data_IF_128973492840
#
_entry.id   IF_128973492840
#
_cell.length_a   1.000
_cell.length_b   1.000
_cell.length_c   1.000
_cell.angle_alpha   90.00
_cell.angle_beta   90.00
_cell.angle_gamma   90.00
#
_symmetry.space_group_name_H-M   'P 1'
#
loop_
_entity.id
_entity.type
_entity.pdbx_description
1 polymer ?
#
# COMPACT_ATOMS: atom_id res chain seq x y z
N UNK A 1 -8.13 -13.21 -15.08
CA UNK A 1 -8.42 -11.99 -16.41
C UNK A 1 -7.27 -11.03 -15.64
N UNK A 2 -6.37 -10.88 -16.94
CA UNK A 2 -5.47 -10.30 -16.47
C UNK A 2 -6.06 -8.69 -16.41
N UNK A 3 -5.99 -7.79 -15.45
CA UNK A 3 -6.50 -6.53 -15.06
C UNK A 3 -5.11 -5.72 -16.31
N UNK A 4 -5.78 -5.29 -17.18
CA UNK A 4 -4.86 -4.39 -18.57
C UNK A 4 -4.50 -3.48 -17.75
N UNK A 5 -2.90 -3.85 -17.91
CA UNK A 5 -1.97 -2.70 -17.78
C UNK A 5 -2.00 -1.40 -18.03
N UNK A 6 -2.61 -1.37 -19.58
CA UNK A 6 -3.20 -0.08 -19.97
C UNK A 6 -3.13 0.65 -19.68
N UNK A 7 -3.77 0.79 -18.68
CA UNK A 7 -4.49 2.14 -17.79
C UNK A 7 -3.46 2.70 -16.64
N UNK A 8 -2.55 1.85 -16.30
CA UNK A 8 -1.52 1.86 -15.27
C UNK A 8 -0.59 3.38 -15.72
N UNK A 9 -0.44 4.37 -15.10
CA UNK A 9 0.61 5.68 -15.30
C UNK A 9 1.49 5.75 -14.49
N UNK A 10 1.59 5.46 -13.44
CA UNK A 10 2.83 4.76 -12.71
C UNK A 10 2.11 4.08 -11.50
N UNK A 11 3.35 3.09 -11.02
CA UNK A 11 2.93 2.27 -9.73
C UNK A 11 4.08 2.46 -8.64
N UNK A 12 4.13 2.47 -7.47
CA UNK A 12 4.79 1.97 -6.57
C UNK A 12 4.69 0.64 -5.80
N UNK A 13 5.72 -0.19 -5.50
CA UNK A 13 5.55 -1.16 -4.54
C UNK A 13 6.57 -0.89 -2.99
N UNK A 14 5.40 -1.42 -1.62
CA UNK A 14 6.48 -0.93 -0.73
C UNK A 14 5.98 -2.54 0.08
N UNK A 15 6.95 -3.16 -0.08
CA UNK A 15 7.26 -4.16 1.12
C UNK A 15 7.15 -4.16 2.53
N UNK A 16 6.45 -4.76 3.44
CA UNK A 16 6.52 -4.58 4.82
C UNK A 16 6.00 -5.88 5.64
N UNK A 17 7.11 -7.11 5.76
CA UNK A 17 7.20 -8.16 6.14
C UNK A 17 6.27 -9.22 5.17
N UNK A 18 4.74 -9.36 5.86
CA UNK A 18 3.65 -10.06 5.41
C UNK A 18 2.76 -9.17 4.39
N UNK A 19 3.06 -8.02 4.26
CA UNK A 19 2.28 -7.20 3.47
C UNK A 19 2.96 -7.13 2.29
N UNK A 20 2.32 -6.25 0.90
CA UNK A 20 2.80 -5.58 0.12
C UNK A 20 1.53 -4.55 -0.05
N UNK A 21 2.25 -3.38 -0.18
CA UNK A 21 1.34 -2.33 -0.81
C UNK A 21 2.15 -1.96 -1.94
N UNK A 22 0.79 -1.32 -2.72
CA UNK A 22 0.45 -1.62 -4.21
C UNK A 22 -0.06 0.29 -4.16
N UNK A 23 0.77 1.06 -4.70
CA UNK A 23 0.07 2.14 -4.83
C UNK A 23 0.23 2.78 -6.52
N UNK A 24 -1.27 2.47 -7.05
CA UNK A 24 -0.78 2.68 -8.76
C UNK A 24 -1.72 4.15 -9.17
N UNK A 25 -1.41 4.93 -9.99
CA UNK A 25 -2.17 5.97 -10.79
C UNK A 25 -2.23 5.22 -12.03
N UNK A 26 -3.81 5.47 -11.89
CA UNK A 26 -4.30 4.73 -13.09
C UNK A 26 -5.31 6.22 -13.71
N UNK A 27 -5.38 5.65 -15.20
CA UNK A 27 -6.51 6.78 -15.99
C UNK A 27 -7.62 6.31 -15.92
N UNK A 28 -8.91 6.84 -16.02
CA UNK A 28 -10.16 6.57 -16.34
C UNK A 28 -10.34 6.48 -18.39
N UNK A 29 -11.45 6.08 -18.75
CA UNK A 29 -11.49 6.14 -20.51
C UNK A 29 -11.38 7.73 -20.58
N UNK A 30 -11.57 8.68 -19.33
CA UNK A 30 -11.60 10.24 -19.85
C UNK A 30 -10.36 11.18 -19.52
N UNK A 31 -9.36 9.85 -19.36
CA UNK A 31 -8.11 10.67 -19.05
C UNK A 31 -8.05 11.68 -17.79
N UNK A 32 -9.35 10.70 -16.94
CA UNK A 32 -8.85 11.12 -15.74
C UNK A 32 -8.21 10.50 -14.61
N UNK A 33 -7.02 11.18 -13.67
CA UNK A 33 -6.13 10.34 -12.69
C UNK A 33 -6.86 9.39 -11.54
N UNK A 34 -6.76 8.67 -11.10
CA UNK A 34 -7.57 8.51 -9.96
C UNK A 34 -6.15 7.42 -9.30
N UNK A 35 -6.03 7.01 -7.60
CA UNK A 35 -5.52 6.43 -7.54
C UNK A 35 -6.11 4.43 -6.80
N UNK A 36 -5.49 3.66 -7.29
CA UNK A 36 -5.76 2.78 -6.40
C UNK A 36 -4.45 2.18 -5.49
N UNK A 37 -5.40 1.91 -4.41
CA UNK A 37 -4.17 1.69 -3.19
C UNK A 37 -4.32 0.35 -2.80
N UNK A 38 -3.53 -0.63 -2.91
CA UNK A 38 -3.91 -2.33 -2.57
C UNK A 38 -3.04 -2.95 -1.56
N UNK A 39 -3.86 -3.19 -0.51
CA UNK A 39 -2.70 -4.12 0.30
C UNK A 39 -3.12 -5.66 -0.06
N UNK A 40 -1.87 -6.19 -0.09
CA UNK A 40 -1.77 -7.93 -0.62
C UNK A 40 -1.06 -8.28 0.79
N UNK A 41 -1.62 -9.14 1.91
CA UNK A 41 -1.20 -9.50 2.81
C UNK A 41 -1.25 -11.29 2.57
N UNK A 42 -0.12 -11.89 3.02
CA UNK A 42 0.10 -13.10 2.52
C UNK A 42 -0.40 -14.16 4.17
N UNK A 43 -1.33 -15.23 4.05
CA UNK A 43 -1.68 -16.00 4.66
C UNK A 43 -0.81 -17.14 4.71
N UNK A 44 -0.86 -18.16 5.50
CA UNK A 44 -0.10 -19.60 5.47
C UNK A 44 -1.31 -20.00 6.31
N UNK A 45 -2.44 -21.10 5.52
CA UNK A 45 -3.36 -21.93 5.98
C UNK A 45 -3.12 -23.35 6.02
N UNK A 46 -2.48 -24.46 6.88
CA UNK A 46 -2.54 -25.59 6.99
C UNK A 46 -1.09 -26.00 5.58
N UNK A 47 -0.20 -24.74 5.58
CA UNK A 47 0.93 -25.21 5.14
C UNK A 47 0.76 -24.19 3.14
N UNK A 48 0.08 -24.42 2.86
CA UNK A 48 -0.69 -23.55 2.15
C UNK A 48 -0.67 -21.70 1.66
N UNK A 49 0.02 -21.38 1.05
CA UNK A 49 0.00 -19.45 0.53
C UNK A 49 -1.56 -19.56 -0.03
N UNK A 50 -1.34 -18.29 1.02
CA UNK A 50 -2.90 -17.41 0.03
C UNK A 50 -2.83 -15.68 0.57
N UNK A 51 -2.99 -15.13 -0.66
CA UNK A 51 -2.73 -13.81 -0.54
C UNK A 51 -4.34 -13.36 -0.56
N UNK A 52 -4.64 -12.24 0.86
CA UNK A 52 -5.98 -11.76 1.03
C UNK A 52 -5.69 -10.18 0.14
N UNK A 53 -6.38 -9.63 -0.60
CA UNK A 53 -6.02 -8.28 -1.30
C UNK A 53 -7.43 -7.40 -0.49
N UNK A 54 -7.03 -6.23 -0.17
CA UNK A 54 -7.76 -4.97 0.18
C UNK A 54 -7.27 -3.78 -0.47
N UNK A 55 -8.31 -3.13 -1.36
CA UNK A 55 -8.61 -2.30 -2.50
C UNK A 55 -9.21 -1.23 -2.20
N UNK A 56 -8.23 -0.20 -2.15
CA UNK A 56 -9.04 0.92 -1.87
C UNK A 56 -8.90 1.98 -3.33
N UNK A 57 -10.01 2.67 -4.10
CA UNK A 57 -10.21 3.43 -5.03
C UNK A 57 -9.83 5.35 -4.50
N UNK A 58 -9.52 6.17 -4.73
CA UNK A 58 -9.67 7.67 -4.18
C UNK A 58 -9.34 8.42 -5.47
N UNK A 59 -10.53 9.27 -5.77
CA UNK A 59 -10.40 9.78 -6.99
C UNK A 59 -10.39 11.45 -6.66
N UNK A 60 -10.31 12.16 -7.63
CA UNK A 60 -9.28 13.68 -7.54
C UNK A 60 -9.81 14.19 -6.71
N UNK A 61 -11.44 14.21 -6.85
CA UNK A 61 -12.17 15.54 -5.82
C UNK A 61 -11.92 15.25 -4.44
N UNK A 62 -11.21 13.69 -3.72
CA UNK A 62 -11.04 13.53 -2.55
C UNK A 62 -10.06 13.28 -1.63
N UNK A 63 -8.63 13.97 -2.76
CA UNK A 63 -7.20 13.30 -2.81
C UNK A 63 -7.16 14.63 -1.69
N UNK A 64 -7.05 15.84 -1.55
CA UNK A 64 -6.68 16.82 -0.76
C UNK A 64 -7.16 16.52 1.17
N UNK A 65 -8.66 16.39 0.91
CA UNK A 65 -9.16 15.58 1.85
C UNK A 65 -8.48 14.64 2.73
N UNK A 66 -8.16 13.27 1.80
CA UNK A 66 -6.93 12.51 2.37
C UNK A 66 -5.92 12.49 2.35
N UNK A 67 -5.63 13.36 1.78
CA UNK A 67 -3.96 13.06 2.28
C UNK A 67 -4.11 13.99 3.82
N UNK A 68 -4.51 14.91 3.48
CA UNK A 68 -4.62 15.87 5.04
C UNK A 68 -4.74 14.89 6.27
N UNK A 69 -6.26 14.57 6.19
CA UNK A 69 -6.40 13.18 7.31
C UNK A 69 -5.30 11.94 7.27
N UNK A 70 -4.38 11.55 6.57
CA UNK A 70 -3.53 10.51 6.34
C UNK A 70 -2.86 11.31 7.11
N UNK A 71 -1.95 12.64 6.98
CA UNK A 71 -0.91 12.80 7.63
C UNK A 71 -1.03 12.96 9.44
N UNK A 72 -2.44 13.83 9.37
CA UNK A 72 -2.97 14.28 10.65
C UNK A 72 -2.68 13.16 11.66
N UNK A 73 -3.31 12.11 10.97
CA UNK A 73 -3.72 10.68 11.92
C UNK A 73 -1.97 9.74 12.10
N UNK A 74 -1.00 10.19 10.93
CA UNK A 74 0.24 9.65 11.39
C UNK A 74 0.85 10.71 12.33
N UNK A 75 0.81 11.72 12.40
CA UNK A 75 1.32 12.49 13.02
C UNK A 75 0.90 12.87 14.73
N UNK A 76 -0.29 12.09 14.79
CA UNK A 76 -0.98 12.01 15.84
C UNK A 76 -0.63 10.73 16.78
N UNK A 77 0.17 9.42 15.20
CA UNK A 77 0.15 8.78 16.33
C UNK A 77 2.03 8.69 16.77
N UNK A 78 2.47 9.77 16.22
CA UNK A 78 3.99 9.95 16.22
C UNK A 78 3.62 10.88 17.73
N UNK A 79 2.75 11.36 17.66
CA UNK A 79 2.36 11.89 19.63
C UNK A 79 2.44 11.11 20.57
N UNK A 80 1.18 10.18 20.03
CA UNK A 80 0.74 9.14 21.06
C UNK A 80 2.09 8.82 21.91
N UNK A 81 2.97 7.62 20.50
CA UNK A 81 4.07 6.79 20.89
C UNK A 81 5.16 8.11 22.03
N UNK A 82 5.52 9.20 21.48
CA UNK A 82 6.32 10.01 22.17
C UNK A 82 5.91 10.14 23.95
N UNK A 83 4.11 9.78 24.24
CA UNK A 83 3.69 9.67 25.56
C UNK A 83 3.96 8.92 26.23
N UNK A 84 4.43 7.51 25.98
CA UNK A 84 4.75 6.62 26.25
C UNK A 84 3.72 5.57 26.94
N UNK A 85 2.44 5.91 26.51
CA UNK A 85 1.45 5.37 26.73
C UNK A 85 1.27 4.01 25.91
N UNK A 86 1.55 3.89 24.86
CA UNK A 86 1.40 3.25 23.58
C UNK A 86 2.81 2.09 23.64
N UNK A 87 3.01 1.35 22.92
CA UNK A 87 4.36 0.75 22.65
C UNK A 87 4.64 1.69 21.39
N UNK A 88 5.85 1.53 21.81
CA UNK A 88 6.99 1.85 20.06
C UNK A 88 7.34 0.83 20.07
N UNK A 89 6.78 0.26 18.71
CA UNK A 89 7.79 -1.05 18.19
C UNK A 89 8.40 -0.23 17.59
N UNK A 90 9.70 -0.70 17.71
CA UNK A 90 11.07 -0.15 17.03
C UNK A 90 11.13 -0.45 15.57
N UNK A 91 10.44 -0.26 14.38
CA UNK A 91 10.35 -0.86 13.46
C UNK A 91 11.99 -0.64 12.68
N UNK A 92 12.88 -1.80 12.58
CA UNK A 92 14.08 -1.62 12.47
C UNK A 92 13.48 -2.18 11.15
N UNK A 93 14.55 -1.21 10.34
CA UNK A 93 14.31 -0.98 8.77
C UNK A 93 15.09 -2.36 8.37
N UNK A 94 14.92 -3.52 8.10
CA UNK A 94 15.58 -4.80 7.42
C UNK A 94 15.51 -4.82 6.27
N UNK A 95 16.39 -3.80 5.44
CA UNK A 95 16.61 -3.66 4.11
C UNK A 95 17.21 -5.24 3.83
N UNK A 96 16.12 -5.86 3.14
CA UNK A 96 16.66 -7.15 2.67
C UNK A 96 16.56 -6.91 0.88
N UNK A 97 16.58 -6.35 0.32
CA UNK A 97 16.67 -5.92 -1.36
C UNK A 97 17.11 -7.35 -1.42
N UNK A 98 16.26 -8.32 -1.79
CA UNK A 98 15.94 -9.02 -2.56
C UNK A 98 15.06 -8.77 -3.64
N UNK A 99 15.72 -8.77 -4.97
CA UNK A 99 15.24 -8.42 -6.49
C UNK A 99 14.71 -9.59 -6.58
N UNK A 100 13.32 -9.97 -6.50
CA UNK A 100 12.85 -10.87 -7.09
C UNK A 100 12.42 -10.32 -8.86
N UNK A 101 12.91 -10.71 -9.42
CA UNK A 101 12.76 -10.79 -10.80
C UNK A 101 11.89 -11.26 -11.27
N UNK A 102 10.76 -10.11 -12.32
CA UNK A 102 9.71 -10.00 -12.49
C UNK A 102 8.91 -11.17 -13.37
N UNK A 103 9.68 -11.94 -13.76
CA UNK A 103 10.00 -13.35 -15.05
C UNK A 103 9.11 -14.25 -14.40
N UNK A 104 8.68 -14.51 -13.37
CA UNK A 104 7.35 -16.21 -12.82
C UNK A 104 5.86 -15.85 -12.25
N UNK A 105 5.90 -15.50 -13.76
CA UNK A 105 4.12 -15.30 -13.17
C UNK A 105 3.75 -15.52 -14.56
#
# INVERSE_FOLDING_TARGET
>A
MDYDRNDEVFSKVVRAGKRTYFFDIKSTKGNELYITLTESKKRVIDGQESYQKHKLFLYKEDFQKFEDAFKETIEKITELNASGKYKTDNYKNTETSEDISFNDL
#
